data_IF_575998711698
#
_entry.id   IF_575998711698
#
_cell.length_a   1.000
_cell.length_b   1.000
_cell.length_c   1.000
_cell.angle_alpha   90.00
_cell.angle_beta   90.00
_cell.angle_gamma   90.00
#
_symmetry.space_group_name_H-M   'P 1'
#
loop_
_entity.id
_entity.type
_entity.pdbx_description
1 polymer ?
#
# COMPACT_ATOMS: atom_id res chain seq x y z
N UNK A 1 2.90 -18.65 -7.41
CA UNK A 1 2.54 -19.77 -7.59
C UNK A 1 2.71 -20.75 -6.75
N UNK A 2 4.39 -21.10 -7.23
CA UNK A 2 5.25 -22.28 -6.78
C UNK A 2 5.46 -22.15 -5.22
N UNK A 3 5.61 -20.83 -4.76
CA UNK A 3 6.23 -20.40 -3.52
C UNK A 3 4.95 -20.80 -2.25
N UNK A 4 3.62 -20.79 -2.73
CA UNK A 4 2.40 -21.20 -1.71
C UNK A 4 2.65 -22.32 -1.65
N UNK A 5 2.70 -23.24 -2.51
CA UNK A 5 2.91 -24.40 -2.48
C UNK A 5 4.01 -25.49 -1.81
N UNK A 6 5.17 -24.68 -1.65
CA UNK A 6 6.63 -24.93 -1.65
C UNK A 6 6.42 -24.73 0.17
N UNK A 7 5.85 -23.89 0.66
CA UNK A 7 5.87 -23.05 1.90
C UNK A 7 4.29 -23.41 2.61
N UNK A 8 3.43 -23.95 2.16
CA UNK A 8 1.99 -24.51 2.51
C UNK A 8 1.60 -26.04 2.58
N UNK A 9 2.86 -26.75 1.67
CA UNK A 9 2.48 -28.01 1.58
C UNK A 9 1.09 -28.72 1.20
N UNK A 10 0.56 -29.32 2.06
CA UNK A 10 -0.89 -29.92 1.76
C UNK A 10 -1.79 -29.32 2.93
N UNK A 11 -1.49 -28.50 3.22
CA UNK A 11 -2.36 -27.70 4.37
C UNK A 11 -2.83 -26.25 3.61
N UNK A 12 -2.57 -26.14 2.39
CA UNK A 12 -2.96 -24.89 1.03
C UNK A 12 -3.70 -25.76 -0.25
N UNK A 13 -4.74 -25.37 -0.11
CA UNK A 13 -4.94 -25.67 -1.58
C UNK A 13 -5.01 -24.07 -2.16
N UNK A 14 -4.66 -24.54 -3.36
CA UNK A 14 -4.31 -23.03 -4.16
C UNK A 14 -5.50 -23.26 -4.89
N UNK A 15 -6.48 -22.33 -5.60
CA UNK A 15 -7.44 -21.88 -6.41
C UNK A 15 -7.16 -20.39 -7.07
N UNK A 16 -7.03 -20.63 -8.81
CA UNK A 16 -6.54 -19.85 -9.20
C UNK A 16 -8.08 -19.49 -9.92
N UNK A 17 -8.53 -18.33 -10.42
CA UNK A 17 -9.47 -17.71 -10.86
C UNK A 17 -9.70 -16.41 -11.13
N UNK A 18 -10.94 -15.85 -11.97
CA UNK A 18 -11.15 -14.47 -12.43
C UNK A 18 -9.69 -14.11 -13.51
N UNK A 19 -10.11 -13.56 -14.41
CA UNK A 19 -8.89 -12.52 -15.08
C UNK A 19 -8.29 -11.43 -14.74
N UNK A 20 -9.01 -10.80 -13.12
CA UNK A 20 -8.57 -9.61 -12.46
C UNK A 20 -8.61 -9.75 -11.15
N UNK A 21 -8.40 -8.82 -10.26
CA UNK A 21 -8.27 -9.10 -8.91
C UNK A 21 -10.29 -9.10 -8.17
N UNK A 22 -11.02 -8.26 -9.14
CA UNK A 22 -12.21 -8.12 -8.30
C UNK A 22 -12.76 -9.28 -8.81
N UNK A 23 -12.79 -10.32 -10.09
CA UNK A 23 -13.37 -11.65 -10.27
C UNK A 23 -12.82 -12.61 -9.66
N UNK A 24 -11.24 -12.84 -8.98
CA UNK A 24 -11.14 -13.46 -7.78
C UNK A 24 -11.60 -13.33 -6.74
N UNK A 25 -11.66 -12.06 -6.13
CA UNK A 25 -12.58 -11.69 -4.93
C UNK A 25 -13.91 -12.09 -4.86
N UNK A 26 -14.77 -12.05 -5.94
CA UNK A 26 -16.00 -12.34 -5.92
C UNK A 26 -15.90 -13.72 -5.83
N UNK A 27 -15.35 -14.24 -6.47
CA UNK A 27 -15.21 -16.25 -6.47
C UNK A 27 -14.75 -16.73 -4.79
N UNK A 28 -14.34 -15.69 -4.21
CA UNK A 28 -13.59 -16.51 -2.96
C UNK A 28 -14.83 -15.84 -2.11
N UNK A 29 -15.48 -14.85 -2.24
CA UNK A 29 -16.79 -14.42 -1.42
C UNK A 29 -18.04 -15.42 -1.29
N UNK A 30 -17.70 -16.12 -2.91
CA UNK A 30 -19.11 -17.35 -3.04
C UNK A 30 -18.57 -18.22 -2.83
N UNK A 31 -17.53 -18.70 -2.98
CA UNK A 31 -16.70 -20.26 -1.92
C UNK A 31 -16.94 -19.55 -0.72
N UNK A 32 -17.23 -19.19 0.21
CA UNK A 32 -16.99 -18.52 1.14
C UNK A 32 -18.30 -18.67 2.14
N UNK A 33 -19.54 -18.07 1.20
CA UNK A 33 -20.86 -18.44 1.26
C UNK A 33 -21.36 -19.92 1.44
N UNK A 34 -20.63 -20.79 0.24
CA UNK A 34 -21.01 -22.31 0.10
C UNK A 34 -20.30 -23.24 1.17
N UNK A 35 -18.96 -22.39 1.52
CA UNK A 35 -18.14 -23.66 2.78
C UNK A 35 -18.43 -23.08 4.12
N UNK A 36 -18.56 -22.15 4.29
CA UNK A 36 -18.46 -21.41 5.62
C UNK A 36 -17.02 -20.80 6.15
N UNK A 37 -16.08 -20.94 4.91
CA UNK A 37 -15.03 -20.84 5.28
C UNK A 37 -14.82 -19.14 6.04
N UNK A 38 -13.59 -18.64 6.91
CA UNK A 38 -13.79 -17.60 6.87
C UNK A 38 -12.84 -16.33 5.85
N UNK A 39 -13.19 -15.40 5.45
CA UNK A 39 -12.18 -14.70 4.60
C UNK A 39 -11.29 -13.58 5.22
N UNK A 40 -10.45 -14.01 4.89
CA UNK A 40 -9.52 -12.86 5.40
C UNK A 40 -8.90 -11.16 4.45
N UNK A 41 -9.79 -10.36 4.73
CA UNK A 41 -9.88 -9.38 3.54
C UNK A 41 -8.45 -8.68 3.41
N UNK A 42 -8.25 -8.82 2.40
CA UNK A 42 -6.53 -8.50 2.07
C UNK A 42 -6.20 -7.01 2.20
N UNK A 43 -7.75 -5.89 1.94
CA UNK A 43 -6.68 -4.83 2.70
C UNK A 43 -8.17 -3.38 3.70
N UNK A 44 -9.23 -4.36 3.68
CA UNK A 44 -10.08 -3.47 3.48
C UNK A 44 -11.23 -3.96 4.93
N UNK A 45 -10.71 -4.65 5.72
CA UNK A 45 -10.96 -5.45 7.12
C UNK A 45 -10.16 -4.33 8.28
N UNK A 46 -10.73 -4.30 9.20
CA UNK A 46 -10.50 -3.73 10.62
C UNK A 46 -8.67 -4.60 11.00
N UNK A 47 -8.30 -5.55 11.15
CA UNK A 47 -7.72 -6.71 11.57
C UNK A 47 -6.45 -6.61 10.69
N UNK A 48 -6.70 -6.83 9.40
CA UNK A 48 -5.83 -6.04 8.45
C UNK A 48 -5.74 -5.16 8.44
N UNK A 49 -6.20 -3.91 8.77
CA UNK A 49 -5.60 -2.42 8.83
C UNK A 49 -4.55 -2.46 10.15
N UNK A 50 -5.24 -3.32 11.44
CA UNK A 50 -4.76 -2.76 12.61
C UNK A 50 -3.16 -4.13 12.14
N UNK A 51 -2.97 -4.75 11.53
CA UNK A 51 -1.91 -5.65 11.11
C UNK A 51 -0.97 -5.00 10.45
N UNK A 52 -1.18 -4.11 9.43
CA UNK A 52 -0.35 -3.24 9.04
C UNK A 52 -0.09 -1.93 9.66
N UNK A 53 -0.58 -1.52 10.51
CA UNK A 53 -0.05 -0.36 11.70
C UNK A 53 0.97 -1.03 12.00
N UNK A 54 1.48 -2.14 12.27
CA UNK A 54 2.56 -2.84 12.79
C UNK A 54 3.91 -2.66 12.28
N UNK A 55 4.12 -1.62 10.79
CA UNK A 55 4.76 -1.45 10.20
C UNK A 55 5.71 -0.05 10.80
N UNK A 56 3.94 0.89 10.76
CA UNK A 56 4.32 2.59 11.85
C UNK A 56 4.81 2.05 12.68
N UNK A 57 4.42 1.33 13.89
CA UNK A 57 5.41 0.54 15.20
C UNK A 57 6.54 0.56 14.92
N UNK A 58 7.00 -0.63 14.67
CA UNK A 58 8.33 -1.04 14.01
C UNK A 58 8.83 -0.11 13.47
N UNK A 59 9.02 1.12 12.43
CA UNK A 59 9.86 2.21 12.06
C UNK A 59 9.91 3.35 13.08
N UNK A 60 8.94 3.54 14.02
CA UNK A 60 9.39 4.45 14.93
C UNK A 60 10.04 3.54 16.17
N UNK A 61 10.18 2.47 16.63
CA UNK A 61 10.64 1.94 17.14
C UNK A 61 12.22 1.59 17.09
N UNK A 62 12.45 1.20 15.81
CA UNK A 62 13.91 1.34 15.29
C UNK A 62 14.68 2.98 15.09
N UNK A 63 14.30 3.67 14.70
CA UNK A 63 14.20 5.14 14.41
C UNK A 63 14.54 5.75 15.80
N UNK A 64 13.83 5.48 17.01
CA UNK A 64 13.89 6.10 18.46
C UNK A 64 15.16 5.40 19.32
N UNK A 65 15.24 4.26 18.23
CA UNK A 65 16.78 3.44 19.30
C UNK A 65 18.23 4.07 18.87
N UNK A 66 17.79 4.84 17.50
CA UNK A 66 18.73 5.80 16.51
C UNK A 66 18.74 7.39 17.14
N UNK A 67 17.87 7.28 18.09
CA UNK A 67 17.74 9.02 18.36
C UNK A 67 17.18 9.71 17.68
N UNK A 68 16.28 9.36 16.36
CA UNK A 68 15.50 9.85 15.60
C UNK A 68 14.17 9.71 15.38
N UNK A 69 13.33 10.60 15.01
CA UNK A 69 12.06 10.38 14.46
C UNK A 69 12.04 10.36 12.85
N UNK A 70 10.97 9.60 12.52
CA UNK A 70 10.64 9.97 10.67
C UNK A 70 10.01 11.32 10.72
N UNK A 71 10.26 12.63 10.08
CA UNK A 71 9.47 13.23 9.26
C UNK A 71 8.59 13.36 8.35
N UNK A 72 8.79 12.19 7.18
CA UNK A 72 7.80 11.53 6.25
C UNK A 72 8.33 10.03 6.73
N UNK A 73 7.12 9.50 6.12
CA UNK A 73 6.56 7.91 5.86
C UNK A 73 6.11 8.11 4.51
N UNK A 74 6.73 7.73 3.68
CA UNK A 74 6.34 7.55 1.83
C UNK A 74 5.74 6.14 1.88
N UNK A 75 4.63 6.23 1.34
CA UNK A 75 3.68 5.29 1.51
C UNK A 75 3.16 4.01 0.33
N UNK A 76 3.15 3.08 -0.58
CA UNK A 76 2.76 2.97 -1.61
C UNK A 76 1.15 2.20 -1.41
N UNK A 77 0.29 2.87 -1.90
CA UNK A 77 -1.14 2.87 -1.88
C UNK A 77 -1.86 2.11 -2.93
N UNK A 78 -2.48 0.81 -2.76
CA UNK A 78 -3.45 -0.03 -4.13
C UNK A 78 -4.52 0.20 -2.74
N UNK A 79 -5.34 -0.46 -2.62
CA UNK A 79 -6.77 -0.59 -1.49
C UNK A 79 -6.59 0.03 -0.41
N UNK A 80 -5.77 0.30 0.01
CA UNK A 80 -5.28 1.44 1.57
C UNK A 80 -5.34 0.67 2.24
N UNK A 81 -5.09 -0.40 2.64
CA UNK A 81 -4.60 -1.54 4.04
C UNK A 81 -3.89 -0.75 4.50
N UNK A 82 -2.79 -0.59 3.75
CA UNK A 82 -1.25 -0.34 4.31
C UNK A 82 -1.14 1.35 4.80
N UNK A 83 -1.69 2.50 4.36
CA UNK A 83 -1.55 3.55 4.45
C UNK A 83 -2.32 3.49 5.65
N UNK A 84 -3.57 3.17 5.73
CA UNK A 84 -4.54 3.21 6.83
C UNK A 84 -4.45 2.62 8.42
N UNK A 85 -3.57 1.62 7.99
CA UNK A 85 -2.34 1.44 9.26
C UNK A 85 -1.85 2.00 9.48
N UNK A 86 -1.00 2.87 8.72
CA UNK A 86 -0.26 3.43 9.41
C UNK A 86 -0.51 4.71 9.87
N UNK A 87 -1.51 5.40 9.26
CA UNK A 87 -2.13 6.48 9.63
C UNK A 87 -2.75 6.30 10.92
N UNK A 88 -3.57 5.19 11.31
CA UNK A 88 -4.07 5.44 12.02
C UNK A 88 -2.90 4.65 13.47
N UNK A 89 -2.00 4.61 13.19
CA UNK A 89 -1.28 4.02 14.61
C UNK A 89 -0.29 5.49 14.90
N UNK A 90 0.07 5.99 13.35
CA UNK A 90 1.13 7.47 13.68
C UNK A 90 -0.01 8.74 14.48
N UNK A 91 -1.45 8.70 14.60
CA UNK A 91 -2.08 9.60 14.94
C UNK A 91 -2.00 9.63 16.56
N UNK A 92 -2.31 8.22 17.30
CA UNK A 92 -1.38 8.18 18.40
C UNK A 92 -0.15 8.73 18.96
N UNK A 93 0.84 8.07 18.00
CA UNK A 93 2.14 7.74 18.46
C UNK A 93 3.48 8.95 17.92
N UNK A 94 3.21 9.28 16.67
CA UNK A 94 3.50 10.40 16.35
C UNK A 94 2.93 11.37 15.25
N UNK A 95 2.45 12.55 15.95
CA UNK A 95 1.25 13.19 15.29
C UNK A 95 1.79 14.24 14.34
N UNK A 96 2.99 14.65 14.23
CA UNK A 96 3.91 15.17 13.89
C UNK A 96 4.44 14.71 12.20
N UNK A 97 4.24 13.42 11.98
CA UNK A 97 4.99 12.64 10.71
C UNK A 97 3.78 13.23 9.93
N UNK A 98 4.76 13.35 8.85
CA UNK A 98 3.60 13.46 7.28
C UNK A 98 3.86 12.37 6.68
N UNK A 99 2.55 11.55 5.85
CA UNK A 99 2.17 10.32 5.05
C UNK A 99 2.25 10.94 3.93
N UNK A 100 3.02 10.42 2.48
CA UNK A 100 3.28 10.13 1.34
C UNK A 100 2.29 9.20 0.83
N UNK A 101 1.20 9.08 0.05
CA UNK A 101 0.30 7.95 -0.09
C UNK A 101 0.81 7.85 -1.69
N UNK A 102 1.49 7.20 -1.96
CA UNK A 102 1.97 7.20 -4.10
C UNK A 102 1.23 6.14 -4.73
N UNK A 103 0.40 6.60 -5.59
CA UNK A 103 -0.53 5.28 -6.20
C UNK A 103 -0.08 5.77 -7.81
N UNK A 104 0.51 4.53 -8.91
CA UNK A 104 0.28 4.53 -10.33
C UNK A 104 -0.39 5.89 -10.90
N UNK A 105 0.56 6.39 -11.77
CA UNK A 105 -0.87 6.98 -12.63
C UNK A 105 -1.65 5.84 -13.66
N UNK A 106 -1.59 4.70 -13.40
CA UNK A 106 -2.43 3.84 -14.19
C UNK A 106 -3.76 3.48 -13.06
N UNK A 107 -3.40 3.25 -11.92
CA UNK A 107 -4.79 3.40 -11.08
C UNK A 107 -4.64 4.26 -9.95
N UNK A 108 -4.79 5.47 -10.10
CA UNK A 108 -5.07 6.43 -9.19
C UNK A 108 -6.47 6.37 -7.97
N UNK A 109 -6.65 5.24 -7.30
CA UNK A 109 -7.93 5.34 -6.80
C UNK A 109 -8.10 6.30 -5.35
N UNK A 110 -6.98 6.17 -4.65
CA UNK A 110 -6.95 7.18 -3.59
C UNK A 110 -7.24 8.86 -4.18
N UNK A 111 -6.38 8.60 -5.27
CA UNK A 111 -6.69 10.50 -5.60
C UNK A 111 -7.88 10.98 -6.38
N UNK A 112 -8.63 9.91 -6.84
CA UNK A 112 -10.08 9.64 -7.33
C UNK A 112 -10.92 9.48 -6.15
N UNK A 113 -10.86 9.03 -5.12
CA UNK A 113 -11.39 9.32 -4.01
C UNK A 113 -12.09 10.39 -3.27
N UNK A 114 -10.33 10.99 -3.18
CA UNK A 114 -10.58 12.45 -2.44
C UNK A 114 -10.58 13.08 -3.27
N UNK A 115 -10.89 13.37 -4.78
CA UNK A 115 -11.04 14.37 -5.64
C UNK A 115 -12.84 14.61 -5.50
N UNK A 116 -13.19 13.53 -5.45
CA UNK A 116 -14.96 12.87 -5.48
C UNK A 116 -15.57 12.70 -3.73
N UNK A 117 -14.53 13.14 -2.82
CA UNK A 117 -14.96 13.14 -1.41
C UNK A 117 -15.73 11.63 -1.02
N UNK A 118 -15.52 10.81 -1.68
CA UNK A 118 -16.10 9.35 -1.45
C UNK A 118 -15.13 8.61 -1.99
N UNK A 119 -15.54 6.94 -1.82
CA UNK A 119 -14.88 5.87 -2.70
C UNK A 119 -15.66 5.90 -3.77
N UNK A 120 -14.54 6.04 -4.66
CA UNK A 120 -15.16 5.57 -6.40
C UNK A 120 -14.93 4.46 -6.68
N UNK A 121 -15.07 4.03 -8.15
CA UNK A 121 -14.33 3.09 -8.43
C UNK A 121 -14.14 2.93 -9.98
N UNK A 122 -12.67 2.91 -10.05
CA UNK A 122 -12.37 3.68 -11.79
C UNK A 122 -12.59 2.78 -12.41
N UNK A 123 -13.33 3.32 -13.65
CA UNK A 123 -13.85 2.46 -15.13
C UNK A 123 -13.03 0.95 -15.42
N UNK A 124 -11.53 1.85 -15.38
CA UNK A 124 -10.05 1.07 -15.86
C UNK A 124 -9.06 1.52 -15.02
N UNK A 125 -7.60 0.36 -14.93
CA UNK A 125 -6.88 0.27 -14.34
C UNK A 125 -5.66 0.01 -15.61
N UNK A 126 -4.67 0.35 -15.13
CA UNK A 126 -3.42 0.09 -16.11
C UNK A 126 -2.80 -1.10 -14.65
N UNK A 127 -2.49 -2.97 -15.48
CA UNK A 127 -2.70 -3.58 -14.27
C UNK A 127 -0.59 -3.65 -14.26
N UNK A 128 0.10 -2.70 -14.69
CA UNK A 128 1.69 -2.67 -15.19
C UNK A 128 2.14 -2.68 -13.37
N UNK A 129 1.71 -2.11 -12.89
CA UNK A 129 2.12 -1.69 -11.15
C UNK A 129 0.89 -2.97 -10.05
N UNK A 130 0.79 -4.10 -10.39
CA UNK A 130 -0.22 -5.34 -10.44
C UNK A 130 -0.42 -5.10 -8.62
N UNK A 131 0.66 -5.05 -7.64
CA UNK A 131 0.30 -4.99 -6.54
C UNK A 131 -0.38 -3.60 -5.93
N UNK A 132 -0.50 -2.74 -6.67
CA UNK A 132 -1.43 -1.27 -6.11
C UNK A 132 -2.16 -1.57 -7.49
N UNK A 133 -2.76 -1.75 -8.38
CA UNK A 133 -3.89 -2.07 -9.67
C UNK A 133 -5.07 -2.30 -9.02
N UNK A 134 -5.55 -1.47 -8.05
CA UNK A 134 -6.86 -1.62 -7.54
C UNK A 134 -7.85 -0.56 -7.82
N UNK A 135 -9.15 -0.99 -8.72
CA UNK A 135 -10.17 -0.07 -8.60
C UNK A 135 -10.51 0.74 -7.72
N UNK A 136 -10.38 0.61 -6.48
CA UNK A 136 -11.24 1.47 -5.51
C UNK A 136 -10.70 1.21 -4.38
N UNK A 137 -10.28 2.06 -3.41
CA UNK A 137 -10.01 2.32 -2.55
C UNK A 137 -11.12 1.79 -1.34
N UNK A 138 -10.97 0.89 -0.13
CA UNK A 138 -11.62 0.37 0.75
C UNK A 138 -12.64 1.30 1.43
N UNK A 139 -13.75 1.39 1.68
CA UNK A 139 -14.76 2.11 2.34
C UNK A 139 -13.90 2.61 4.05
N UNK A 140 -13.60 1.32 4.46
CA UNK A 140 -13.06 1.57 6.01
C UNK A 140 -11.86 2.64 6.07
N UNK A 141 -10.96 2.19 4.92
CA UNK A 141 -9.59 2.84 4.45
C UNK A 141 -9.69 4.02 4.08
N UNK A 142 -10.68 4.81 3.20
CA UNK A 142 -11.15 6.21 2.99
C UNK A 142 -11.69 6.60 4.55
N UNK A 143 -12.31 5.80 5.01
CA UNK A 143 -12.48 6.87 6.31
C UNK A 143 -11.75 7.03 7.55
N UNK A 144 -10.62 6.28 7.71
CA UNK A 144 -9.46 6.62 7.98
C UNK A 144 -8.45 7.51 7.49
N UNK A 145 -8.39 7.12 6.34
CA UNK A 145 -7.73 8.42 5.36
C UNK A 145 -7.95 10.20 5.32
N UNK A 146 -9.38 10.41 5.65
CA UNK A 146 -9.94 11.47 5.66
C UNK A 146 -10.21 12.01 6.55
N UNK A 147 -10.15 11.64 7.92
CA UNK A 147 -9.97 11.54 9.18
C UNK A 147 -8.49 12.41 9.59
N UNK A 148 -7.19 11.95 8.78
CA UNK A 148 -5.94 11.84 8.21
C UNK A 148 -5.22 13.19 7.54
N UNK A 149 -6.54 13.35 6.37
CA UNK A 149 -6.38 14.40 5.40
C UNK A 149 -5.25 15.63 5.70
N UNK A 150 -4.96 15.90 7.16
CA UNK A 150 -4.02 16.77 7.56
C UNK A 150 -2.67 16.83 7.72
N UNK A 151 -2.24 15.72 7.19
CA UNK A 151 -0.62 15.25 7.38
C UNK A 151 -0.70 14.01 6.40
N UNK A 152 -1.65 13.66 5.31
CA UNK A 152 -1.48 12.64 4.24
C UNK A 152 -1.03 13.79 2.82
N UNK A 153 -0.29 13.53 1.83
CA UNK A 153 0.13 14.02 0.83
C UNK A 153 -0.03 13.24 0.01
N UNK A 154 -1.24 12.91 -1.00
CA UNK A 154 -1.11 12.03 -1.80
C UNK A 154 -0.52 12.60 -3.10
N UNK A 155 0.26 11.35 -3.86
CA UNK A 155 1.26 11.74 -4.94
C UNK A 155 0.67 10.73 -5.85
N UNK A 156 0.81 10.71 -7.39
CA UNK A 156 0.69 9.78 -8.08
C UNK A 156 1.99 9.90 -9.50
N UNK A 157 2.76 8.78 -9.77
CA UNK A 157 4.07 8.65 -10.32
C UNK A 157 3.55 8.13 -11.57
N UNK A 158 4.13 8.03 -12.62
CA UNK A 158 4.07 7.41 -13.96
C UNK A 158 5.01 5.90 -13.91
N UNK A 159 4.34 5.20 -14.41
CA UNK A 159 5.00 3.98 -14.71
C UNK A 159 6.38 3.66 -14.96
N UNK A 160 6.51 4.95 -15.89
CA UNK A 160 7.62 4.67 -16.98
C UNK A 160 8.94 5.41 -15.48
N UNK A 161 8.47 6.16 -14.78
CA UNK A 161 9.27 6.73 -13.50
C UNK A 161 9.66 5.47 -12.73
N UNK A 162 8.52 4.33 -12.51
CA UNK A 162 8.73 3.37 -11.59
C UNK A 162 9.79 2.18 -12.18
N UNK A 163 9.51 2.16 -13.52
CA UNK A 163 10.56 0.76 -14.54
C UNK A 163 11.87 1.57 -13.95
N UNK A 164 12.20 2.82 -14.19
CA UNK A 164 13.67 3.64 -13.52
C UNK A 164 13.96 3.71 -12.42
N UNK A 165 13.26 3.30 -11.51
CA UNK A 165 13.34 3.48 -10.23
C UNK A 165 13.76 1.92 -9.31
N UNK A 166 13.27 0.97 -10.17
CA UNK A 166 13.42 -0.24 -10.23
C UNK A 166 14.80 -1.17 -10.59
N UNK A 167 15.17 -0.33 -11.40
CA UNK A 167 16.48 -0.05 -12.23
C UNK A 167 17.81 0.54 -11.47
N UNK A 168 17.48 1.43 -10.67
CA UNK A 168 18.26 2.26 -9.70
C UNK A 168 18.38 1.63 -8.50
N UNK A 169 17.55 1.09 -8.11
CA UNK A 169 17.05 -0.23 -7.27
C UNK A 169 18.29 -0.82 -6.95
N UNK A 170 18.15 -1.77 -7.99
CA UNK A 170 18.98 -2.41 -7.92
C UNK A 170 20.13 -2.56 -8.27
N UNK A 171 20.40 -1.34 -9.51
CA UNK A 171 22.09 -0.93 -10.05
C UNK A 171 22.67 -0.52 -8.53
N UNK A 172 22.00 0.34 -7.70
CA UNK A 172 23.44 1.49 -6.79
C UNK A 172 22.81 0.70 -5.52
N UNK A 173 21.85 0.03 -4.95
CA UNK A 173 21.40 -0.49 -3.91
C UNK A 173 21.40 -2.44 -3.45
N UNK A 174 21.67 -2.89 -5.27
CA UNK A 174 21.39 -4.07 -5.45
C UNK A 174 20.07 -4.91 -4.38
N UNK A 175 19.11 -3.84 -4.81
CA UNK A 175 17.32 -4.65 -3.94
C UNK A 175 16.79 -4.43 -5.03
N UNK A 176 16.78 -5.64 -5.31
CA UNK A 176 15.16 -6.35 -5.97
C UNK A 176 13.67 -6.04 -5.35
N UNK A 177 12.76 -5.01 -6.09
CA UNK A 177 11.79 -4.37 -5.80
C UNK A 177 10.18 -4.74 -6.87
N UNK A 178 9.78 -5.18 -6.73
CA UNK A 178 8.46 -5.30 -8.04
C UNK A 178 8.19 -4.09 -7.95
N UNK A 179 7.26 -3.50 -9.35
CA UNK A 179 6.99 -2.13 -9.58
C UNK A 179 6.04 -1.12 -8.28
N UNK A 180 5.28 -2.45 -7.51
CA UNK A 180 4.42 -1.46 -6.34
C UNK A 180 5.41 -1.33 -5.06
N UNK A 181 6.67 -2.18 -5.10
CA UNK A 181 7.30 -1.61 -4.34
C UNK A 181 8.49 -0.47 -4.25
N UNK A 182 8.79 -0.03 -5.88
CA UNK A 182 9.64 0.55 -6.06
C UNK A 182 8.88 2.19 -6.05
N UNK A 183 7.32 2.02 -5.76
CA UNK A 183 6.46 3.44 -5.53
C UNK A 183 7.01 4.14 -4.61
N UNK A 184 7.26 3.94 -3.45
CA UNK A 184 7.79 4.63 -2.48
C UNK A 184 8.83 5.45 -2.58
N UNK A 185 10.01 4.79 -3.20
CA UNK A 185 11.08 5.43 -3.50
C UNK A 185 10.92 6.33 -5.02
N UNK A 186 10.45 6.07 -5.95
CA UNK A 186 10.09 6.68 -7.19
C UNK A 186 9.73 8.01 -6.63
N UNK A 187 8.59 8.07 -5.79
CA UNK A 187 7.80 9.83 -5.31
C UNK A 187 9.07 10.48 -4.75
N UNK A 188 10.63 9.78 -4.29
CA UNK A 188 11.15 10.88 -3.95
C UNK A 188 12.02 11.90 -4.93
N UNK A 189 11.67 12.14 -5.76
CA UNK A 189 11.96 12.65 -6.99
C UNK A 189 11.09 13.95 -6.89
N UNK A 190 10.24 13.96 -6.45
CA UNK A 190 8.67 15.04 -6.79
C UNK A 190 8.70 15.55 -5.13
N UNK A 191 9.30 15.42 -4.22
CA UNK A 191 9.24 15.68 -2.72
C UNK A 191 10.32 16.88 -2.92
N UNK A 192 10.04 18.03 -2.08
CA UNK A 192 10.46 18.99 -1.57
C UNK A 192 11.00 18.82 0.17
N UNK A 193 12.40 17.96 0.10
CA UNK A 193 12.94 17.63 1.08
C UNK A 193 13.99 18.48 1.70
N UNK A 194 14.28 18.64 3.29
CA UNK A 194 14.93 19.24 3.85
C UNK A 194 16.46 18.73 3.88
N UNK A 195 17.75 19.07 4.25
CA UNK A 195 19.07 18.29 4.01
C UNK A 195 18.66 17.62 5.24
N UNK A 196 18.17 17.58 6.53
CA UNK A 196 18.06 17.51 7.63
C UNK A 196 16.89 16.04 7.86
N UNK A 197 16.23 15.79 6.84
CA UNK A 197 14.66 14.98 7.06
C UNK A 197 14.64 13.72 7.40
N UNK A 198 14.43 13.29 7.77
CA UNK A 198 14.50 11.35 8.08
C UNK A 198 12.96 11.48 6.99
N UNK A 199 12.82 10.86 6.07
CA UNK A 199 12.75 10.08 5.42
C UNK A 199 12.88 8.20 5.40
N UNK A 200 11.36 8.00 5.62
CA UNK A 200 11.24 6.43 5.38
C UNK A 200 10.49 5.95 4.31
N UNK A 201 11.00 5.57 2.95
CA UNK A 201 10.51 4.55 2.16
C UNK A 201 10.10 3.33 2.38
N UNK A 202 8.85 3.26 2.25
CA UNK A 202 8.54 1.27 2.48
C UNK A 202 8.19 0.85 1.06
N UNK A 203 9.43 0.05 1.11
CA UNK A 203 9.56 -1.35 -0.32
C UNK A 203 8.56 -2.38 0.42
N UNK A 204 7.61 -2.21 -0.23
CA UNK A 204 6.23 -3.40 0.37
C UNK A 204 6.84 -4.76 -0.63
N UNK A 205 7.61 -5.06 -1.77
CA UNK A 205 7.48 -6.25 -2.05
C UNK A 205 9.23 -6.51 -3.32
#
# INVERSE_FOLDING_TARGET
RDRIKVHGGNMVELVVTGANFDEASAAAHDYAEETGATIIEPFAARDTIVGQGTVAAEILSQLSAMGKSPDTIVVPVGGGGLISGILSYLADMSPRTAVVGVEPAGAPSLNAALTAEKPVTLDAVDPFVDGAAVKRIGDINYQIIEKNLGRLHPLVVSEGAVCTEMIELYQNEGIIAEPAGALSVTALSELKLGTNDIVVCIISG
#
